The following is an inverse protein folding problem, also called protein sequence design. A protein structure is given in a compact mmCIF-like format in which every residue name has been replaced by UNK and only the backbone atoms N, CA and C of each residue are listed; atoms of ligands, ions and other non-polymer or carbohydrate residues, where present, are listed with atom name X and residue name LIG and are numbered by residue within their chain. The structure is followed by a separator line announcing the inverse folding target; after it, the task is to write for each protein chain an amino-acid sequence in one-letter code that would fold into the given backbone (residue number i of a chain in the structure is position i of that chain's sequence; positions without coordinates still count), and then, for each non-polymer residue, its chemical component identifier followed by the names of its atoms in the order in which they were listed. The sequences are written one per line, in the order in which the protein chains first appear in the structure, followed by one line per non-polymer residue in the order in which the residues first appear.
data_IF_726580214509
#
_entry.id   IF_726580214509
#
_cell.length_a   1.000
_cell.length_b   1.000
_cell.length_c   1.000
_cell.angle_alpha   90.00
_cell.angle_beta   90.00
_cell.angle_gamma   90.00
#
_symmetry.space_group_name_H-M   'P 1'
#
loop_
_entity.id
_entity.type
_entity.pdbx_description
1 polymer ?
#
# COMPACT_ATOMS: atom_id res chain seq x y z
N UNK A 1 -5.14 17.24 9.09
CA UNK A 1 -6.29 17.49 7.90
C UNK A 1 -6.95 16.54 8.66
N UNK A 2 -8.31 16.16 8.19
CA UNK A 2 -9.30 15.33 7.92
C UNK A 2 -9.57 15.26 6.54
N UNK A 3 -9.14 14.55 6.48
CA UNK A 3 -9.19 13.84 4.96
C UNK A 3 -10.64 13.36 4.24
N UNK A 4 -11.54 14.10 3.86
CA UNK A 4 -12.71 13.95 3.63
C UNK A 4 -12.46 12.74 2.46
N UNK A 5 -13.34 11.47 3.11
CA UNK A 5 -13.52 10.18 2.51
C UNK A 5 -14.73 10.39 1.57
N UNK A 6 -15.03 11.37 0.71
CA UNK A 6 -15.74 11.47 0.00
C UNK A 6 -15.49 11.86 -1.22
N UNK A 7 -14.18 12.31 -1.88
CA UNK A 7 -13.42 12.84 -2.40
C UNK A 7 -11.88 12.49 -2.55
N UNK A 8 -11.03 12.13 -3.60
CA UNK A 8 -9.82 11.82 -4.33
C UNK A 8 -9.08 13.36 -4.55
N UNK A 9 -7.99 12.86 -4.59
CA UNK A 9 -6.79 13.97 -5.28
C UNK A 9 -7.50 14.67 -6.57
N UNK A 10 -8.49 13.86 -7.31
CA UNK A 10 -8.43 14.66 -8.34
C UNK A 10 -10.09 15.79 -8.37
N UNK A 11 -10.50 15.64 -7.27
CA UNK A 11 -11.36 16.25 -6.60
C UNK A 11 -12.77 16.27 -7.61
N UNK A 12 -12.85 15.89 -8.87
CA UNK A 12 -13.84 15.20 -9.72
C UNK A 12 -14.75 14.78 -9.50
N UNK A 13 -14.66 13.74 -9.17
CA UNK A 13 -15.57 13.06 -8.42
C UNK A 13 -16.33 12.77 -7.17
N UNK A 14 -17.10 12.65 -6.90
CA UNK A 14 -18.01 12.20 -4.98
C UNK A 14 -18.65 11.53 -4.82
N UNK A 15 -18.00 10.24 -3.72
CA UNK A 15 -19.35 9.45 -3.85
C UNK A 15 -18.87 9.04 -1.99
N UNK A 16 -20.49 9.04 -1.59
CA UNK A 16 -20.26 9.00 0.01
C UNK A 16 -20.18 7.51 0.70
N UNK A 17 -18.90 7.31 1.12
CA UNK A 17 -19.07 5.76 1.97
C UNK A 17 -20.49 5.81 2.89
N UNK A 18 -20.82 4.89 2.97
CA UNK A 18 -21.70 4.62 4.13
C UNK A 18 -20.86 3.94 5.76
N UNK A 19 -19.87 3.68 5.41
CA UNK A 19 -18.72 3.13 6.83
C UNK A 19 -17.03 3.91 6.05
N UNK A 20 -16.49 3.82 6.99
CA UNK A 20 -14.74 3.99 7.03
C UNK A 20 -14.44 3.21 8.18
N UNK A 21 -13.53 2.16 8.04
CA UNK A 21 -12.73 1.70 8.58
C UNK A 21 -11.16 2.12 9.12
N UNK A 22 -10.63 2.05 9.71
CA UNK A 22 -8.99 2.37 10.36
C UNK A 22 -8.58 1.07 10.61
N UNK A 23 -7.19 0.76 9.09
CA UNK A 23 -7.39 -0.88 8.91
C UNK A 23 -5.39 -0.96 9.90
N UNK A 24 -5.17 -0.67 10.91
CA UNK A 24 -3.67 -0.53 11.26
C UNK A 24 -2.88 -1.31 11.42
N UNK A 25 -4.22 -2.65 11.75
CA UNK A 25 -3.03 -4.48 11.02
C UNK A 25 -4.16 -5.31 10.85
N UNK A 26 -3.62 -6.56 10.40
CA UNK A 26 -4.78 -7.48 10.02
C UNK A 26 -6.04 -7.78 10.93
N UNK A 27 -5.48 -7.54 11.95
CA UNK A 27 -6.71 -7.80 13.00
C UNK A 27 -7.88 -6.62 12.66
N UNK A 28 -7.90 -5.58 12.44
CA UNK A 28 -8.83 -4.17 12.20
C UNK A 28 -9.03 -4.61 10.85
N UNK A 29 -8.46 -5.23 9.96
CA UNK A 29 -9.07 -5.70 8.72
C UNK A 29 -10.11 -6.81 8.97
N UNK A 30 -9.56 -7.99 9.89
CA UNK A 30 -10.48 -8.62 9.98
C UNK A 30 -12.00 -8.48 10.88
N UNK A 31 -11.78 -7.28 12.06
CA UNK A 31 -13.09 -7.11 12.42
C UNK A 31 -13.94 -5.94 11.82
N UNK A 32 -13.20 -5.44 10.32
CA UNK A 32 -14.17 -4.54 9.40
C UNK A 32 -14.71 -5.80 8.69
N UNK A 33 -14.21 -6.87 8.23
CA UNK A 33 -15.00 -7.74 7.32
C UNK A 33 -16.18 -8.56 8.44
N UNK A 34 -15.85 -8.65 9.59
CA UNK A 34 -16.80 -9.23 10.31
C UNK A 34 -17.78 -8.61 10.37
N UNK A 35 -17.80 -7.25 10.37
CA UNK A 35 -18.79 -6.15 10.73
C UNK A 35 -19.75 -5.80 9.53
N UNK A 36 -18.99 -6.23 8.58
CA UNK A 36 -19.51 -5.59 7.10
C UNK A 36 -20.17 -6.76 7.01
N UNK A 37 -19.86 -7.79 7.00
CA UNK A 37 -20.47 -9.24 6.92
C UNK A 37 -21.84 -9.91 8.08
N UNK A 38 -22.27 -8.78 8.86
CA UNK A 38 -23.22 -8.71 9.49
C UNK A 38 -24.16 -7.55 9.33
N UNK A 39 -23.98 -7.18 8.34
CA UNK A 39 -25.16 -5.95 7.18
C UNK A 39 -25.84 -6.71 6.31
N UNK A 40 -26.82 -6.65 6.25
CA UNK A 40 -28.66 -7.17 6.18
C UNK A 40 -27.70 -7.33 4.59
N UNK A 41 -26.88 -6.73 3.73
CA UNK A 41 -26.92 -6.75 2.56
C UNK A 41 -24.99 -6.83 2.16
N UNK A 42 -24.75 -7.45 0.94
CA UNK A 42 -23.30 -7.47 0.12
C UNK A 42 -22.80 -6.35 0.16
N UNK A 43 -21.98 -5.55 1.54
CA UNK A 43 -21.60 -4.26 1.26
C UNK A 43 -19.79 -4.38 0.75
N UNK A 44 -20.51 -3.36 -0.69
CA UNK A 44 -18.75 -3.33 -1.32
C UNK A 44 -17.77 -2.71 -0.59
N UNK A 45 -16.65 -2.86 -0.79
CA UNK A 45 -15.68 -2.08 -0.10
C UNK A 45 -14.39 -1.72 -0.57
N UNK A 46 -13.73 -0.76 -0.50
CA UNK A 46 -12.52 0.01 -1.16
C UNK A 46 -11.24 0.09 0.00
N UNK A 47 -10.46 0.17 -0.47
CA UNK A 47 -9.28 0.41 0.26
C UNK A 47 -8.82 1.27 -0.10
N UNK A 48 -8.30 2.34 0.69
CA UNK A 48 -7.68 3.51 0.13
C UNK A 48 -6.71 3.58 1.26
N UNK A 49 -5.27 3.96 0.17
CA UNK A 49 -4.14 4.47 0.76
C UNK A 49 -4.31 6.11 0.91
N UNK A 50 -3.24 6.71 0.30
CA UNK A 50 -2.96 8.33 0.58
C UNK A 50 -4.04 9.01 -0.28
N UNK A 51 -5.27 8.05 -0.78
CA UNK A 51 -6.16 9.15 -1.79
C UNK A 51 -5.52 9.16 -2.92
N UNK A 52 -4.37 9.40 -3.54
CA UNK A 52 -4.05 10.30 -4.46
C UNK A 52 -4.77 9.61 -6.22
N UNK A 53 -5.94 9.18 -5.58
CA UNK A 53 -6.32 8.63 -7.68
C UNK A 53 -7.19 9.98 -7.53
N UNK A 54 -7.58 9.60 -8.94
CA UNK A 54 -7.96 10.65 -9.85
C UNK A 54 -9.41 10.75 -10.53
N UNK A 55 -10.00 9.49 -10.49
CA UNK A 55 -11.41 8.82 -11.26
C UNK A 55 -11.97 7.92 -10.00
N UNK A 56 -12.02 8.17 -9.03
CA UNK A 56 -12.73 7.48 -7.74
C UNK A 56 -12.79 5.84 -7.84
N UNK A 57 -11.15 5.63 -7.97
CA UNK A 57 -10.80 4.22 -8.18
C UNK A 57 -10.75 3.64 -6.36
N UNK A 58 -10.59 4.61 -5.59
CA UNK A 58 -10.76 4.63 -3.87
C UNK A 58 -12.30 5.16 -3.53
N UNK A 59 -13.08 5.55 -4.48
CA UNK A 59 -14.24 6.24 -3.95
C UNK A 59 -15.71 5.39 -4.13
N UNK A 60 -16.38 4.92 -3.19
CA UNK A 60 -17.53 4.32 -2.92
C UNK A 60 -18.74 4.90 -2.53
N UNK A 61 -20.11 5.06 -3.15
CA UNK A 61 -21.12 5.44 -2.64
C UNK A 61 -21.56 4.45 -1.98
N UNK A 62 -22.47 4.46 -0.81
CA UNK A 62 -23.11 3.68 0.37
C UNK A 62 -22.36 2.27 0.89
N UNK A 63 -21.22 1.95 0.20
CA UNK A 63 -20.57 1.59 0.49
C UNK A 63 -19.20 1.42 1.53
N UNK A 64 -18.33 0.48 1.34
CA UNK A 64 -17.07 0.57 2.97
C UNK A 64 -15.97 1.21 2.22
N UNK A 65 -15.14 2.17 3.37
CA UNK A 65 -13.88 2.50 2.93
C UNK A 65 -13.27 1.75 3.96
N UNK A 66 -11.71 0.74 3.44
CA UNK A 66 -10.77 0.64 4.68
C UNK A 66 -9.55 1.35 4.24
N UNK A 67 -9.49 2.29 5.11
CA UNK A 67 -8.50 3.63 4.85
C UNK A 67 -7.13 2.93 5.76
N UNK A 68 -5.84 3.06 4.59
CA UNK A 68 -4.61 2.03 5.02
C UNK A 68 -3.65 3.28 4.61
N UNK A 69 -3.81 4.16 5.74
CA UNK A 69 -2.51 5.42 5.49
C UNK A 69 -2.06 5.75 6.84
N UNK A 70 -0.81 5.76 7.26
CA UNK A 70 -0.16 6.52 8.26
C UNK A 70 0.98 7.27 7.86
N UNK A 71 -0.08 8.88 7.44
CA UNK A 71 0.85 9.81 7.44
C UNK A 71 1.66 10.50 8.13
N UNK A 72 2.43 9.65 8.70
CA UNK A 72 4.17 10.11 9.37
C UNK A 72 5.13 10.05 8.60
N UNK A 73 6.11 10.80 9.40
CA UNK A 73 7.28 10.81 8.75
C UNK A 73 8.37 9.61 9.38
N UNK A 74 7.69 8.70 9.87
CA UNK A 74 8.49 7.28 10.47
C UNK A 74 7.42 6.35 9.89
N UNK A 75 8.38 5.27 9.29
CA UNK A 75 7.49 4.06 8.34
C UNK A 75 7.29 3.60 9.73
N UNK A 76 5.79 2.84 9.36
CA UNK A 76 4.93 1.86 10.14
C UNK A 76 5.45 0.02 10.03
N UNK A 77 6.19 -0.50 10.77
CA UNK A 77 6.17 -1.48 11.15
C UNK A 77 7.71 -2.34 10.31
N UNK A 78 8.30 -1.17 10.42
CA UNK A 78 9.55 -1.39 9.76
C UNK A 78 10.79 -2.29 9.74
N UNK A 79 11.57 -2.86 9.29
CA UNK A 79 12.57 -4.09 9.39
C UNK A 79 13.40 -3.84 8.50
N UNK A 80 14.68 -3.79 9.09
CA UNK A 80 15.61 -3.75 7.47
C UNK A 80 16.13 -5.27 7.97
N UNK A 81 16.41 -6.10 7.26
CA UNK A 81 17.32 -7.47 7.51
C UNK A 81 18.75 -7.21 7.16
N UNK A 82 19.58 -8.19 7.24
CA UNK A 82 21.15 -8.04 7.62
C UNK A 82 21.62 -8.24 5.90
N UNK A 83 20.92 -8.73 4.94
CA UNK A 83 20.91 -8.74 3.48
C UNK A 83 20.53 -7.48 2.71
N UNK A 84 20.22 -6.71 3.46
CA UNK A 84 19.48 -5.04 3.10
C UNK A 84 17.98 -5.18 2.71
N UNK A 85 17.07 -6.10 2.84
CA UNK A 85 15.65 -6.02 2.31
C UNK A 85 14.89 -5.27 3.25
N UNK A 86 13.88 -3.98 2.76
CA UNK A 86 13.14 -3.58 4.06
C UNK A 86 11.76 -4.56 3.82
N UNK A 87 11.25 -4.77 5.75
CA UNK A 87 10.12 -5.32 5.46
C UNK A 87 9.40 -3.86 5.76
N UNK A 88 8.22 -3.61 5.48
CA UNK A 88 7.30 -2.72 5.78
C UNK A 88 5.71 -2.83 5.71
N UNK A 89 4.88 -2.35 6.54
CA UNK A 89 3.57 -1.98 6.49
C UNK A 89 3.30 -1.26 5.45
N UNK A 90 2.53 -1.60 4.64
CA UNK A 90 1.28 -1.12 2.73
C UNK A 90 1.33 0.25 3.63
N UNK A 91 0.79 0.49 4.39
CA UNK A 91 0.23 1.81 5.35
C UNK A 91 1.23 3.03 4.92
N UNK A 92 2.61 2.49 5.29
CA UNK A 92 4.01 3.66 5.09
C UNK A 92 3.69 4.45 3.96
N UNK A 93 3.92 5.67 3.82
CA UNK A 93 4.49 6.71 2.99
C UNK A 93 5.63 6.48 2.30
N UNK A 94 6.09 6.46 1.20
CA UNK A 94 7.18 6.10 0.66
C UNK A 94 8.54 7.00 1.74
N UNK A 95 7.90 8.78 1.29
CA UNK A 95 8.89 9.75 1.92
C UNK A 95 9.25 9.12 3.73
N UNK A 96 8.60 8.26 4.47
CA UNK A 96 8.79 8.11 5.71
C UNK A 96 9.92 6.82 5.71
N UNK A 97 9.59 5.69 4.83
CA UNK A 97 10.62 4.63 4.06
C UNK A 97 12.11 5.34 3.88
N UNK A 98 12.00 6.68 3.09
CA UNK A 98 13.10 6.94 2.50
C UNK A 98 14.21 7.59 3.57
N UNK A 99 13.29 8.35 4.19
CA UNK A 99 14.17 9.32 4.96
C UNK A 99 14.86 8.03 5.89
N UNK A 100 13.75 6.87 6.89
CA UNK A 100 14.56 5.54 7.39
C UNK A 100 15.49 4.80 6.93
N UNK A 101 15.64 5.02 5.69
CA UNK A 101 16.62 3.84 4.47
C UNK A 101 17.91 4.92 4.88
N UNK A 102 17.58 6.05 4.39
CA UNK A 102 19.09 7.02 3.93
C UNK A 102 19.64 7.30 5.81
N UNK A 103 19.15 7.39 6.62
CA UNK A 103 19.86 7.36 8.33
C UNK A 103 20.96 5.79 7.42
N UNK A 104 20.73 4.78 6.99
CA UNK A 104 20.85 3.51 7.40
C UNK A 104 22.14 3.25 5.98
N UNK A 105 22.32 4.33 5.05
CA UNK A 105 23.47 4.48 3.83
C UNK A 105 22.67 3.08 2.71
N UNK A 106 20.88 3.08 2.68
CA UNK A 106 20.39 2.73 1.86
C UNK A 106 19.09 3.51 1.42
N UNK A 107 18.54 3.34 0.06
CA UNK A 107 17.29 3.85 -0.39
C UNK A 107 16.60 2.73 -1.54
N UNK A 108 15.64 2.97 -1.59
CA UNK A 108 14.28 2.43 -2.50
C UNK A 108 15.10 2.75 -3.79
N UNK A 109 15.44 1.60 -4.88
CA UNK A 109 15.76 1.73 -6.21
C UNK A 109 15.15 2.93 -6.79
N UNK A 110 13.41 2.83 -7.09
CA UNK A 110 12.71 3.59 -8.17
C UNK A 110 11.85 4.20 -6.68
N UNK A 111 11.33 5.36 -6.74
CA UNK A 111 10.91 6.17 -6.28
C UNK A 111 9.32 7.11 -7.02
N UNK A 112 8.73 7.09 -6.74
CA UNK A 112 7.45 7.76 -7.61
C UNK A 112 7.83 9.70 -7.36
N UNK A 113 7.54 10.47 -8.04
CA UNK A 113 8.08 11.51 -7.97
C UNK A 113 7.04 12.73 -6.74
N UNK A 114 5.83 11.91 -6.14
CA UNK A 114 5.69 12.20 -4.98
C UNK A 114 5.53 11.12 -3.95
N UNK A 115 6.15 11.44 -2.86
CA UNK A 115 6.87 10.54 -1.77
C UNK A 115 5.33 10.48 -0.64
N UNK A 116 4.54 11.21 -0.88
CA UNK A 116 3.66 10.99 0.20
C UNK A 116 2.27 10.22 -0.33
N UNK A 117 2.68 8.90 -1.35
CA UNK A 117 2.28 7.78 -1.68
C UNK A 117 2.05 6.66 -0.48
N UNK A 118 1.04 6.13 0.22
CA UNK A 118 1.26 4.55 0.66
C UNK A 118 1.72 3.46 -0.27
N UNK A 119 2.57 2.66 0.57
CA UNK A 119 3.23 1.55 0.05
C UNK A 119 2.31 0.78 -1.21
N UNK A 120 1.38 0.63 -0.17
CA UNK A 120 0.12 -0.43 -0.80
C UNK A 120 -0.93 -0.27 -2.43
N UNK A 121 -1.22 1.30 -1.74
CA UNK A 121 -1.21 2.09 -3.58
C UNK A 121 -0.36 1.84 -4.44
N UNK A 122 0.87 2.16 -4.24
CA UNK A 122 1.69 2.26 -5.68
C UNK A 122 2.01 1.09 -6.06
N UNK A 123 1.87 -0.17 -4.88
CA UNK A 123 2.56 -1.50 -5.11
C UNK A 123 1.18 -2.47 -6.28
N UNK A 124 0.01 -1.59 -5.76
CA UNK A 124 -1.10 -1.86 -6.57
C UNK A 124 -1.67 -1.42 -7.97
N UNK A 125 -0.24 -0.49 -8.63
CA UNK A 125 -0.51 -0.03 -9.52
C UNK A 125 1.11 -0.30 -10.50
N UNK A 126 2.12 0.01 -9.95
CA UNK A 126 3.03 -0.40 -10.46
C UNK A 126 4.34 0.44 -9.97
N UNK A 127 3.72 2.00 -9.69
CA UNK A 127 4.71 2.54 -8.84
C UNK A 127 5.91 2.69 -10.50
N UNK A 128 5.89 3.80 -10.81
CA UNK A 128 6.95 4.13 -12.19
C UNK A 128 7.67 5.83 -11.69
N UNK A 129 8.83 5.93 -11.65
CA UNK A 129 9.72 6.90 -11.58
C UNK A 129 10.59 7.11 -12.23
N UNK A 130 11.66 8.33 -12.04
CA UNK A 130 12.92 8.62 -13.21
C UNK A 130 13.70 7.62 -13.01
N UNK A 131 14.27 6.58 -12.46
CA UNK A 131 14.66 5.48 -12.33
C UNK A 131 14.34 4.32 -12.42
N UNK A 132 13.40 4.40 -13.05
CA UNK A 132 12.74 3.37 -13.74
C UNK A 132 13.14 2.61 -15.16
N UNK A 133 13.67 3.83 -15.76
CA UNK A 133 14.62 2.77 -17.03
C UNK A 133 15.70 2.53 -16.66
N UNK A 134 16.25 2.31 -15.47
CA UNK A 134 17.27 1.68 -15.24
C UNK A 134 17.02 0.70 -14.25
N UNK A 135 15.97 0.78 -13.30
CA UNK A 135 15.50 -0.10 -12.50
C UNK A 135 14.84 -1.27 -12.84
N UNK A 136 13.28 -0.86 -13.27
CA UNK A 136 12.19 -0.87 -13.56
C UNK A 136 10.98 -0.25 -12.89
N UNK A 137 10.14 -0.90 -12.39
CA UNK A 137 9.06 -0.62 -11.62
C UNK A 137 9.32 -0.86 -10.27
N UNK A 138 8.64 -0.17 -9.19
CA UNK A 138 8.80 -0.26 -8.18
C UNK A 138 8.48 -1.72 -7.48
N UNK A 139 7.30 -1.84 -8.67
CA UNK A 139 6.82 -3.51 -8.02
C UNK A 139 8.08 -4.48 -8.39
N UNK A 140 9.07 -4.48 -9.24
CA UNK A 140 9.72 -4.87 -9.55
C UNK A 140 11.18 -5.54 -8.43
N UNK A 141 10.60 -4.89 -7.37
CA UNK A 141 11.86 -4.45 -6.14
C UNK A 141 10.74 -5.15 -5.34
N UNK A 142 10.08 -5.84 -5.03
CA UNK A 142 9.31 -7.05 -4.36
C UNK A 142 9.38 -8.09 -3.99
N UNK A 143 9.66 -8.17 -3.27
CA UNK A 143 10.61 -9.85 -2.96
C UNK A 143 9.15 -10.65 -2.26
N UNK A 144 9.07 -10.31 -1.29
CA UNK A 144 7.46 -11.05 -1.08
C UNK A 144 6.34 -10.09 -0.91
N UNK A 145 4.89 -10.26 -0.06
CA UNK A 145 4.09 -9.40 0.55
C UNK A 145 3.46 -10.37 1.47
N UNK A 146 2.42 -9.74 2.31
CA UNK A 146 1.65 -10.55 3.19
C UNK A 146 0.02 -10.30 2.73
N UNK A 147 -0.51 -11.07 2.01
CA UNK A 147 -1.99 -10.74 1.55
C UNK A 147 -2.94 -11.20 2.46
N UNK A 148 -4.45 -10.45 2.70
CA UNK A 148 -4.82 -10.83 3.49
C UNK A 148 -6.43 -10.90 2.24
N UNK A 149 -6.88 -12.24 1.93
CA UNK A 149 -8.45 -12.20 1.25
C UNK A 149 -9.50 -11.21 2.02
N UNK A 150 -10.55 -11.71 1.22
CA UNK A 150 -11.91 -10.85 1.41
C UNK A 150 -12.30 -12.06 2.59
N UNK A 151 -11.93 -13.11 3.48
CA UNK A 151 -12.36 -13.81 4.35
C UNK A 151 -11.48 -13.42 5.48
N UNK A 152 -10.37 -12.35 5.57
CA UNK A 152 -8.95 -11.92 5.83
C UNK A 152 -8.29 -13.00 6.66
N UNK A 153 -8.06 -14.31 5.55
CA UNK A 153 -7.32 -15.03 5.70
C UNK A 153 -5.95 -14.75 5.18
N UNK A 154 -4.63 -15.00 5.99
CA UNK A 154 -3.49 -14.59 5.26
C UNK A 154 -2.83 -15.41 4.77
N UNK A 155 -2.33 -14.99 3.45
CA UNK A 155 -0.86 -16.10 2.65
C UNK A 155 0.52 -14.75 2.97
N UNK A 156 1.08 -15.52 3.00
CA UNK A 156 2.75 -14.72 2.79
C UNK A 156 3.16 -15.21 1.15
N UNK A 157 3.16 -13.93 0.54
CA UNK A 157 3.26 -14.09 -1.05
C UNK A 157 4.33 -14.18 -1.52
N UNK A 158 5.33 -14.97 -2.55
CA UNK A 158 6.52 -14.24 -3.22
C UNK A 158 6.42 -14.94 -4.60
N UNK A 159 7.76 -14.97 -5.40
CA UNK A 159 8.25 -15.62 -6.41
C UNK A 159 7.90 -17.37 -6.05
N UNK A 160 8.13 -17.94 -5.33
CA UNK A 160 8.11 -19.15 -5.17
C UNK A 160 6.69 -19.99 -3.79
N UNK A 161 6.35 -19.13 -3.48
CA UNK A 161 5.25 -19.23 -2.15
C UNK A 161 3.81 -18.26 -2.69
N UNK A 162 2.99 -19.11 -3.09
CA UNK A 162 1.27 -18.42 -3.33
C UNK A 162 1.74 -17.54 -4.43
N UNK A 163 2.46 -18.08 -5.73
CA UNK A 163 3.25 -17.62 -6.95
C UNK A 163 1.90 -16.09 -7.67
N UNK A 164 1.22 -17.12 -7.96
CA UNK A 164 0.04 -16.86 -8.67
C UNK A 164 -0.52 -15.30 -7.66
N UNK A 165 -1.12 -15.72 -6.37
CA UNK A 165 -1.23 -13.94 -5.61
C UNK A 165 -0.01 -13.73 -5.51
N UNK A 166 1.24 -13.83 -5.54
CA UNK A 166 2.16 -12.72 -5.29
C UNK A 166 2.10 -11.83 -7.09
N UNK A 167 2.21 -12.57 -8.06
CA UNK A 167 2.02 -12.05 -9.58
C UNK A 167 0.75 -11.05 -9.70
N UNK A 168 -0.73 -11.30 -9.06
CA UNK A 168 -1.54 -10.95 -9.66
C UNK A 168 -1.94 -9.74 -8.11
N UNK A 169 -0.96 -10.07 -7.26
CA UNK A 169 -1.45 -8.48 -6.53
C UNK A 169 -0.63 -7.43 -6.90
N UNK A 170 0.25 -7.53 -7.21
CA UNK A 170 1.39 -6.50 -8.10
C UNK A 170 1.08 -6.38 -8.87
N UNK A 171 0.32 -4.61 -9.07
CA UNK A 171 -0.44 -4.23 -9.91
C UNK A 171 -1.77 -4.53 -10.02
N UNK A 172 -2.27 -5.11 -9.03
CA UNK A 172 -3.56 -5.86 -9.04
C UNK A 172 -4.74 -5.00 -8.89
N UNK A 173 -4.28 -3.80 -8.90
CA UNK A 173 -5.61 -2.65 -8.48
C UNK A 173 -6.36 -3.27 -6.88
N UNK A 174 -5.67 -3.69 -6.15
CA UNK A 174 -6.14 -4.01 -4.82
C UNK A 174 -7.31 -5.23 -4.80
N UNK A 175 -7.67 -5.90 -6.06
CA UNK A 175 -9.13 -6.74 -6.85
C UNK A 175 -8.44 -8.15 -5.87
N UNK A 176 -7.34 -8.45 -5.72
CA UNK A 176 -6.69 -9.72 -5.20
C UNK A 176 -6.90 -10.00 -3.82
N UNK A 177 -6.56 -8.74 -3.06
CA UNK A 177 -6.88 -8.66 -1.69
C UNK A 177 -6.35 -7.53 -1.03
N UNK A 178 -6.44 -7.28 0.48
CA UNK A 178 -5.73 -6.54 1.12
C UNK A 178 -4.15 -6.72 1.31
N UNK A 179 -3.50 -6.10 0.78
CA UNK A 179 -1.29 -6.19 1.02
C UNK A 179 -0.95 -5.66 2.90
N UNK A 180 -1.05 -5.88 3.15
CA UNK A 180 -0.90 -5.72 4.58
C UNK A 180 0.89 -5.58 4.73
N UNK A 181 2.01 -5.99 4.57
CA UNK A 181 3.18 -5.96 4.62
C UNK A 181 3.91 -6.42 3.29
N UNK A 182 4.80 -5.31 2.76
CA UNK A 182 5.57 -5.88 1.68
C UNK A 182 7.19 -6.09 2.26
N UNK A 183 8.06 -6.70 1.71
CA UNK A 183 9.61 -7.00 2.42
C UNK A 183 9.87 -6.26 0.33
N UNK A 184 10.62 -5.20 0.19
CA UNK A 184 11.31 -4.30 -0.42
C UNK A 184 13.17 -4.66 -1.03
N UNK A 185 13.17 -5.10 -2.07
CA UNK A 185 14.87 -4.91 -2.08
C UNK A 185 14.93 -3.48 -2.32
N UNK A 186 16.32 -3.02 -1.22
CA UNK A 186 16.98 -1.82 -1.15
C UNK A 186 18.25 -1.29 -2.13
N UNK A 187 18.76 -0.55 -2.40
CA UNK A 187 20.17 -0.23 -2.60
C UNK A 187 21.19 0.86 -2.01
N UNK A 188 22.44 0.22 -1.62
CA UNK A 188 23.26 1.80 -1.24
C UNK A 188 22.90 2.98 -1.38
N UNK A 189 23.00 3.79 -0.87
CA UNK A 189 22.87 5.26 -0.59
C UNK A 189 24.02 5.60 -1.99
N UNK A 190 23.50 6.17 -3.01
CA UNK A 190 24.83 6.72 -3.22
C UNK A 190 24.07 8.46 -3.29
N UNK A 191 24.91 9.24 -2.35
CA UNK A 191 24.93 10.55 -1.67
C UNK A 191 24.94 11.82 -3.27
N UNK A 192 24.24 12.27 -3.53
CA UNK A 192 24.62 13.22 -4.78
C UNK A 192 26.51 14.05 -4.12
N UNK A 193 26.83 13.71 -5.02
CA UNK A 193 28.12 14.68 -5.21
C UNK A 193 28.43 15.63 -6.24
N UNK A 194 28.22 17.26 -5.86
CA UNK A 194 28.15 18.00 -6.52
C UNK A 194 29.18 18.50 -7.57
#
# INVERSE_FOLDING_TARGET
MQHDNSTDFGGYIRRKPAHVFEIRAAADYRDALQRLNLSVNKTDVRIRGAAHTSAGQTLIEQGAILRNFHASRAPDRATLSPDGALRVSSRSAWYAIERYLNRRGRSIPVLTDYLWLSVGGTVSIGGIGVDSIRHGLQVDHIRSLQLLDGNGRSYDCSRTSNAELFRFALGGMGRIGFIESVSIETIPLHPYEP
#
